data_IF_877643553991
#
_entry.id   IF_877643553991
#
_cell.length_a   1.000
_cell.length_b   1.000
_cell.length_c   1.000
_cell.angle_alpha   90.00
_cell.angle_beta   90.00
_cell.angle_gamma   90.00
#
_symmetry.space_group_name_H-M   'P 1'
#
loop_
_entity.id
_entity.type
_entity.pdbx_description
1 polymer ?
#
# COMPACT_ATOMS: atom_id res chain seq x y z
N UNK A 1 -5.68 65.28 16.70
CA UNK A 1 -4.90 63.95 16.29
C UNK A 1 -5.98 63.13 17.05
N UNK A 2 -6.78 61.64 16.53
CA UNK A 2 -6.78 61.32 15.73
C UNK A 2 -7.83 61.06 14.99
N UNK A 3 -8.21 60.57 14.39
CA UNK A 3 -9.82 60.25 13.50
C UNK A 3 -10.50 59.10 14.36
N UNK A 4 -11.32 58.50 14.54
CA UNK A 4 -12.11 57.72 14.62
C UNK A 4 -13.09 57.43 13.22
N UNK A 5 -12.24 56.47 12.80
CA UNK A 5 -12.88 55.09 11.35
C UNK A 5 -11.88 54.25 11.51
N UNK A 6 -12.05 52.58 10.88
CA UNK A 6 -13.10 52.53 10.02
C UNK A 6 -13.43 50.85 10.64
N UNK A 7 -14.76 50.40 10.67
CA UNK A 7 -14.69 49.13 11.14
C UNK A 7 -14.65 48.43 9.27
N UNK A 8 -14.20 47.41 9.27
CA UNK A 8 -13.78 46.28 8.97
C UNK A 8 -13.59 45.22 8.66
N UNK A 9 -14.13 44.18 8.97
CA UNK A 9 -14.15 42.40 9.21
C UNK A 9 -13.55 42.57 8.00
N UNK A 10 -12.33 41.79 7.75
CA UNK A 10 -11.71 41.20 6.86
C UNK A 10 -10.66 39.94 7.26
N UNK A 11 -11.71 38.99 7.91
CA UNK A 11 -11.18 37.68 7.41
C UNK A 11 -9.84 37.08 7.61
N UNK A 12 -9.26 36.00 8.43
CA UNK A 12 -8.06 35.66 9.00
C UNK A 12 -7.89 34.64 7.53
N UNK A 13 -7.30 35.00 6.39
CA UNK A 13 -7.03 34.12 5.22
C UNK A 13 -5.91 33.14 5.40
N UNK A 14 -6.49 32.06 6.68
CA UNK A 14 -5.57 30.97 7.15
C UNK A 14 -5.17 30.44 5.85
N UNK A 15 -3.74 30.33 5.17
CA UNK A 15 -3.45 29.77 3.84
C UNK A 15 -2.94 28.41 4.76
N UNK A 16 -3.93 27.28 4.27
CA UNK A 16 -3.82 25.92 4.44
C UNK A 16 -3.09 25.98 3.57
N UNK A 17 -1.82 25.51 3.61
CA UNK A 17 -0.70 24.88 2.83
C UNK A 17 -1.14 23.51 2.84
N UNK A 18 -2.01 23.34 2.53
CA UNK A 18 -2.75 21.14 2.35
C UNK A 18 -1.23 20.53 1.92
N UNK A 19 -0.53 20.23 3.12
CA UNK A 19 0.88 19.48 2.16
C UNK A 19 0.45 18.55 1.39
N UNK A 20 1.01 18.81 -0.15
CA UNK A 20 1.32 17.93 -0.60
C UNK A 20 2.32 16.46 0.00
N UNK A 21 2.42 15.72 0.80
CA UNK A 21 3.03 14.60 0.76
C UNK A 21 3.22 13.75 -0.53
N UNK A 22 3.99 14.01 -1.25
CA UNK A 22 4.10 13.05 -2.06
C UNK A 22 5.19 11.97 -1.39
N UNK A 23 4.35 11.18 -0.77
CA UNK A 23 4.81 9.94 -0.68
C UNK A 23 5.53 9.14 -1.69
N UNK A 24 6.89 8.40 -2.21
CA UNK A 24 7.49 7.39 -3.20
C UNK A 24 7.09 6.64 -2.43
N UNK A 25 5.95 5.70 -1.97
CA UNK A 25 5.82 4.61 -1.36
C UNK A 25 5.92 3.51 -2.48
N UNK A 26 6.97 2.72 -2.32
CA UNK A 26 6.57 1.63 -2.73
C UNK A 26 6.62 0.69 -1.79
N UNK A 27 6.02 -0.55 -2.30
CA UNK A 27 5.96 -1.64 -1.03
C UNK A 27 5.79 -2.58 -1.91
N UNK A 28 5.66 -3.74 -2.51
CA UNK A 28 4.91 -5.23 -2.64
C UNK A 28 4.27 -5.99 -1.76
N UNK A 29 3.28 -6.88 -1.77
CA UNK A 29 3.30 -7.96 -1.34
C UNK A 29 4.52 -9.27 -1.94
N UNK A 30 5.04 -9.77 -0.76
CA UNK A 30 6.32 -10.82 -1.39
C UNK A 30 5.69 -12.20 -1.33
N UNK A 31 4.73 -12.19 -0.15
CA UNK A 31 4.01 -13.34 -0.19
C UNK A 31 2.72 -13.25 1.06
N UNK A 32 1.56 -14.47 0.55
CA UNK A 32 0.55 -14.35 1.34
C UNK A 32 0.31 -15.61 2.27
N UNK A 33 -0.31 -15.79 3.38
CA UNK A 33 -0.13 -17.04 3.92
C UNK A 33 -1.66 -17.29 4.24
N UNK A 34 -2.09 -18.37 4.30
CA UNK A 34 -3.18 -18.55 5.23
C UNK A 34 -2.85 -19.09 6.46
N UNK A 35 -3.07 -18.51 7.94
CA UNK A 35 -3.07 -18.55 9.12
C UNK A 35 -4.02 -19.12 9.93
N UNK A 36 -4.25 -19.54 11.05
CA UNK A 36 -4.74 -20.33 11.88
C UNK A 36 -4.56 -20.10 13.83
N UNK A 37 -4.90 -19.16 13.89
CA UNK A 37 -4.53 -18.68 15.64
C UNK A 37 -3.01 -17.74 15.21
N UNK A 38 -3.12 -16.79 14.13
CA UNK A 38 -1.56 -16.35 13.87
C UNK A 38 -0.48 -17.55 13.88
N UNK A 39 -0.50 -19.03 13.44
CA UNK A 39 0.16 -19.86 13.08
C UNK A 39 0.23 -20.03 11.17
N UNK A 40 1.08 -20.02 10.47
CA UNK A 40 0.76 -20.43 8.74
C UNK A 40 0.41 -21.39 8.92
N UNK A 41 -0.53 -22.10 8.09
CA UNK A 41 -0.69 -23.65 7.47
C UNK A 41 -0.27 -23.19 5.81
N UNK A 42 -0.08 -24.46 4.93
CA UNK A 42 0.02 -24.63 3.93
C UNK A 42 1.06 -23.92 3.29
N UNK A 43 1.07 -23.28 2.07
CA UNK A 43 1.92 -23.20 1.19
C UNK A 43 2.01 -21.55 0.94
N UNK A 44 2.84 -20.68 0.75
CA UNK A 44 2.38 -19.08 0.50
C UNK A 44 2.19 -19.38 -1.38
N UNK A 45 0.78 -17.94 -1.28
CA UNK A 45 0.51 -17.28 -2.42
C UNK A 45 1.84 -16.04 -2.50
N UNK A 46 1.57 -16.24 -4.05
CA UNK A 46 2.07 -14.98 -4.85
C UNK A 46 1.60 -13.88 -5.41
N UNK A 47 2.13 -12.48 -5.74
CA UNK A 47 1.31 -11.49 -6.77
C UNK A 47 1.96 -12.25 -8.14
N UNK A 48 0.82 -12.08 -8.53
CA UNK A 48 0.41 -12.11 -10.54
C UNK A 48 2.25 -11.55 -10.73
N UNK A 49 2.54 -12.59 -11.84
CA UNK A 49 3.99 -11.90 -12.78
C UNK A 49 5.30 -11.56 -11.11
N UNK A 50 5.15 -12.25 -10.26
CA UNK A 50 6.22 -12.54 -9.04
C UNK A 50 7.79 -12.67 -9.94
N UNK A 51 8.37 -11.97 -9.54
CA UNK A 51 10.18 -12.02 -9.47
C UNK A 51 10.47 -13.05 -8.32
N UNK A 52 10.79 -14.24 -8.58
CA UNK A 52 11.66 -14.85 -6.94
C UNK A 52 12.49 -14.15 -6.34
N UNK A 53 12.81 -14.12 -5.28
CA UNK A 53 14.23 -13.25 -4.80
C UNK A 53 15.35 -14.17 -4.95
N UNK A 54 15.12 -15.40 -5.28
CA UNK A 54 16.19 -16.16 -5.55
C UNK A 54 16.42 -16.46 -7.45
N UNK A 55 15.61 -16.44 -8.16
CA UNK A 55 15.95 -16.05 -9.66
C UNK A 55 17.33 -14.57 -9.31
N UNK A 56 17.88 -15.46 -10.87
CA UNK A 56 19.08 -13.79 -11.27
C UNK A 56 18.50 -12.64 -11.67
N UNK A 57 17.16 -12.87 -12.36
CA UNK A 57 16.84 -11.66 -12.88
C UNK A 57 15.83 -10.72 -11.85
N UNK A 58 16.17 -11.52 -10.54
CA UNK A 58 15.32 -10.45 -9.27
C UNK A 58 16.00 -9.18 -9.28
N UNK A 59 15.32 -7.96 -9.03
CA UNK A 59 15.78 -6.35 -8.70
C UNK A 59 14.64 -5.97 -7.78
N UNK A 60 14.63 -5.08 -7.21
CA UNK A 60 13.50 -4.05 -6.53
C UNK A 60 12.31 -3.69 -7.36
N UNK A 61 13.25 -3.01 -8.44
CA UNK A 61 12.51 -2.31 -9.75
C UNK A 61 11.57 -3.18 -10.26
N UNK A 62 11.81 -4.58 -10.10
CA UNK A 62 11.06 -5.87 -10.73
C UNK A 62 9.42 -6.15 -10.44
N UNK A 63 9.52 -5.56 -9.31
CA UNK A 63 8.36 -5.46 -8.44
C UNK A 63 7.60 -3.99 -7.84
N UNK A 64 8.55 -3.35 -8.07
CA UNK A 64 8.32 -1.76 -7.85
C UNK A 64 7.15 -1.47 -8.60
N UNK A 65 5.80 -0.50 -8.47
CA UNK A 65 5.00 -0.06 -9.39
C UNK A 65 4.68 1.29 -8.76
N UNK A 66 5.57 2.12 -9.07
CA UNK A 66 5.62 3.94 -9.10
C UNK A 66 4.46 4.52 -9.71
N UNK A 67 3.75 5.35 -8.94
CA UNK A 67 2.64 6.39 -9.53
C UNK A 67 2.19 7.92 -9.10
N UNK A 68 2.63 8.79 -9.50
CA UNK A 68 3.23 8.56 -10.87
C UNK A 68 4.36 8.12 -11.33
N UNK A 69 4.50 7.30 -12.75
CA UNK A 69 5.64 6.97 -13.56
C UNK A 69 6.83 8.02 -13.03
N UNK A 70 8.17 7.83 -12.77
CA UNK A 70 9.26 8.34 -12.71
C UNK A 70 8.65 9.77 -14.87
N UNK A 71 9.50 11.05 -14.44
CA UNK A 71 9.32 11.62 -15.98
C UNK A 71 8.30 12.05 -16.31
N UNK A 72 7.19 12.23 -15.26
CA UNK A 72 6.03 12.56 -15.76
C UNK A 72 5.50 13.68 -15.02
N UNK A 73 4.78 14.56 -16.49
CA UNK A 73 4.51 16.52 -16.11
C UNK A 73 3.41 16.45 -16.84
N UNK A 74 2.47 17.18 -15.38
CA UNK A 74 2.63 17.20 -14.19
C UNK A 74 2.37 16.06 -13.44
N UNK A 75 3.52 15.60 -12.69
CA UNK A 75 3.79 14.44 -11.71
C UNK A 75 2.76 13.97 -10.53
N UNK A 76 1.53 13.75 -11.32
CA UNK A 76 0.12 13.20 -10.87
C UNK A 76 -0.23 12.32 -11.27
N UNK A 77 -1.02 11.35 -10.31
CA UNK A 77 -1.56 10.46 -10.61
C UNK A 77 -2.70 10.52 -11.38
N UNK A 78 -2.84 10.10 -12.69
CA UNK A 78 -4.32 10.42 -13.57
C UNK A 78 -5.76 9.24 -13.63
N UNK A 79 -6.32 9.67 -13.69
CA UNK A 79 -7.65 9.02 -13.69
C UNK A 79 -7.75 7.30 -14.60
N UNK A 80 -6.63 7.40 -15.41
CA UNK A 80 -6.22 6.28 -16.24
C UNK A 80 -5.40 5.61 -15.63
N UNK A 81 -4.70 5.82 -14.59
CA UNK A 81 -3.35 5.02 -14.13
C UNK A 81 -4.27 3.45 -13.46
N UNK A 82 -3.50 2.64 -14.08
CA UNK A 82 -4.26 1.31 -13.54
C UNK A 82 -3.70 1.14 -12.48
N UNK A 83 -4.22 0.25 -11.40
CA UNK A 83 -3.73 0.01 -9.73
C UNK A 83 -3.27 -1.07 -9.67
N UNK A 84 -3.30 -2.09 -11.04
CA UNK A 84 -1.86 -3.03 -10.83
C UNK A 84 -0.57 -2.43 -11.91
N UNK A 85 0.26 -2.94 -11.39
CA UNK A 85 1.67 -2.91 -12.60
C UNK A 85 1.44 -3.62 -13.64
N UNK A 86 2.15 -3.21 -14.95
CA UNK A 86 1.94 -3.57 -16.34
C UNK A 86 2.07 -5.29 -16.73
N UNK A 87 2.87 -5.75 -15.47
CA UNK A 87 3.17 -7.39 -15.62
C UNK A 87 2.00 -8.03 -14.40
N UNK A 88 1.21 -7.17 -13.94
CA UNK A 88 1.12 -8.04 -12.51
C UNK A 88 -1.11 -8.03 -13.27
N UNK A 89 -1.28 -7.14 -14.61
CA UNK A 89 -2.43 -6.82 -15.54
C UNK A 89 -3.19 -8.23 -15.64
N UNK A 90 -2.65 -9.41 -15.88
CA UNK A 90 -3.11 -10.36 -17.03
C UNK A 90 -2.88 -11.55 -15.88
N UNK A 91 -3.54 -12.73 -15.65
CA UNK A 91 -3.79 -13.77 -15.20
C UNK A 91 -2.63 -14.95 -15.63
N UNK A 92 -1.55 -14.68 -15.39
CA UNK A 92 0.04 -15.01 -15.51
C UNK A 92 0.51 -15.10 -14.23
N UNK A 93 0.92 -16.44 -13.72
CA UNK A 93 1.06 -16.76 -12.68
C UNK A 93 2.23 -17.16 -12.90
N UNK A 94 4.06 -17.02 -12.25
CA UNK A 94 5.54 -17.04 -12.56
C UNK A 94 5.63 -18.78 -12.17
N UNK A 95 6.07 -19.79 -12.78
CA UNK A 95 6.60 -20.77 -12.23
C UNK A 95 7.27 -21.16 -10.94
N UNK A 96 6.52 -21.72 -10.10
CA UNK A 96 6.63 -21.99 -8.74
C UNK A 96 6.41 -20.58 -7.92
N UNK A 97 5.92 -19.76 -8.26
CA UNK A 97 4.90 -18.74 -7.47
C UNK A 97 3.66 -18.72 -7.82
N UNK A 98 2.93 -19.96 -7.17
CA UNK A 98 1.54 -19.94 -7.59
C UNK A 98 0.30 -19.24 -6.58
N UNK A 99 -0.25 -18.55 -7.14
CA UNK A 99 -2.03 -17.68 -6.28
C UNK A 99 -1.74 -18.78 -4.51
N UNK A 100 -2.02 -17.94 -4.09
CA UNK A 100 -2.51 -18.26 -2.49
C UNK A 100 -4.26 -18.75 -2.55
N UNK A 101 -4.22 -19.97 -2.04
CA UNK A 101 -5.34 -21.06 -2.21
C UNK A 101 -5.85 -20.39 -0.67
N UNK A 102 -7.00 -20.04 -0.30
CA UNK A 102 -7.48 -19.60 0.78
C UNK A 102 -9.43 -20.08 0.75
N UNK A 103 -9.68 -20.81 1.65
CA UNK A 103 -11.46 -20.69 2.14
C UNK A 103 -12.07 -19.60 2.47
N UNK A 104 -13.12 -19.68 2.26
CA UNK A 104 -14.33 -18.65 3.18
C UNK A 104 -14.02 -18.46 5.22
N UNK A 105 -13.47 -17.32 4.99
CA UNK A 105 -13.00 -17.53 6.56
C UNK A 105 -11.78 -17.33 7.27
N UNK A 106 -11.12 -18.00 6.27
CA UNK A 106 -9.69 -17.93 6.90
C UNK A 106 -8.91 -16.37 6.47
N UNK A 107 -8.15 -16.64 7.40
CA UNK A 107 -7.05 -15.43 8.14
C UNK A 107 -5.55 -14.99 7.24
N UNK A 108 -5.82 -14.41 6.23
CA UNK A 108 -4.89 -14.04 5.53
C UNK A 108 -3.22 -13.32 6.22
N UNK A 109 -2.11 -13.89 6.33
CA UNK A 109 -1.14 -12.84 6.68
C UNK A 109 -0.42 -12.14 5.24
N UNK A 110 -0.35 -11.02 5.13
CA UNK A 110 0.11 -10.58 3.86
C UNK A 110 2.19 -9.91 4.56
N UNK A 111 2.91 -10.97 3.65
CA UNK A 111 4.35 -10.86 4.21
C UNK A 111 4.83 -9.33 3.02
N UNK A 112 5.54 -8.27 3.53
CA UNK A 112 6.63 -7.58 3.04
C UNK A 112 8.03 -7.63 3.48
N UNK A 113 8.72 -7.42 2.76
CA UNK A 113 10.20 -7.93 2.91
C UNK A 113 10.76 -6.30 2.84
N UNK A 114 10.12 -5.32 2.52
CA UNK A 114 10.76 -3.89 2.40
C UNK A 114 10.36 -3.31 3.63
N UNK A 115 11.31 -3.68 4.33
CA UNK A 115 10.90 -2.92 6.03
C UNK A 115 11.80 -1.24 6.26
N UNK A 116 12.30 -0.57 5.15
CA UNK A 116 13.21 0.57 5.45
C UNK A 116 12.22 1.41 6.06
N UNK A 117 10.86 1.22 5.87
CA UNK A 117 9.72 2.23 6.11
C UNK A 117 9.56 2.12 7.31
N UNK A 118 9.71 0.77 7.91
CA UNK A 118 8.75 0.98 9.73
C UNK A 118 10.09 0.97 10.46
N UNK A 119 11.30 0.49 11.10
CA UNK A 119 12.52 1.23 12.00
C UNK A 119 13.35 2.01 11.38
N UNK A 120 13.04 2.95 10.29
CA UNK A 120 13.98 3.98 10.32
C UNK A 120 13.11 5.40 9.77
N UNK A 121 11.99 5.48 10.44
CA UNK A 121 11.24 6.21 10.45
C UNK A 121 12.14 7.74 10.71
N UNK A 122 12.61 7.68 11.61
CA UNK A 122 13.53 9.10 12.46
C UNK A 122 14.61 9.44 11.17
N UNK A 123 15.39 8.43 10.09
CA UNK A 123 16.51 8.68 9.37
C UNK A 123 15.97 9.35 7.92
N UNK A 124 14.87 9.64 7.59
CA UNK A 124 14.01 10.01 6.15
C UNK A 124 12.96 10.87 6.72
N UNK A 125 13.51 12.04 6.83
CA UNK A 125 12.65 13.41 6.72
C UNK A 125 11.52 13.25 5.60
N UNK A 126 11.11 12.93 4.72
CA UNK A 126 9.89 12.47 4.48
C UNK A 126 8.52 11.12 4.71
N UNK A 127 9.18 10.54 5.85
CA UNK A 127 7.99 9.66 6.46
C UNK A 127 7.58 10.19 7.60
N UNK A 128 6.90 10.91 7.94
CA UNK A 128 6.22 10.87 9.09
C UNK A 128 5.20 10.05 9.62
N UNK A 129 4.64 8.44 8.86
CA UNK A 129 4.66 7.83 9.36
C UNK A 129 4.56 6.29 8.36
N UNK A 130 4.47 5.28 9.18
CA UNK A 130 4.59 3.91 8.34
C UNK A 130 3.73 3.66 6.85
N UNK A 131 2.62 4.18 6.99
CA UNK A 131 1.76 4.46 5.93
C UNK A 131 0.48 3.34 6.07
N UNK A 132 -0.41 3.16 5.40
CA UNK A 132 -1.64 2.58 5.68
C UNK A 132 -1.43 1.82 4.51
N UNK A 133 -2.23 0.30 4.58
CA UNK A 133 -2.75 -0.95 3.84
C UNK A 133 -4.34 -0.93 3.31
N UNK A 134 -4.52 -0.91 2.00
CA UNK A 134 -5.74 -1.12 2.10
C UNK A 134 -6.08 -2.42 1.11
N UNK A 135 -6.62 -3.15 1.67
CA UNK A 135 -6.91 -4.46 0.51
C UNK A 135 -8.47 -4.57 0.24
N UNK A 136 -8.50 -4.53 -1.12
CA UNK A 136 -9.36 -4.42 -1.73
C UNK A 136 -9.87 -6.26 -2.24
N UNK A 137 -10.87 -6.23 -2.48
CA UNK A 137 -11.51 -7.73 -2.98
C UNK A 137 -12.52 -7.19 -4.67
N UNK A 138 -12.30 -8.39 -5.32
CA UNK A 138 -13.02 -8.46 -6.70
C UNK A 138 -13.17 -9.57 -7.06
N UNK A 139 -14.32 -10.45 -7.25
CA UNK A 139 -14.31 -11.23 -8.28
C UNK A 139 -14.48 -11.01 -9.93
N UNK A 140 -14.43 -9.46 -10.01
CA UNK A 140 -14.44 -9.48 -11.94
C UNK A 140 -13.21 -8.59 -11.74
N UNK A 141 -12.21 -9.09 -11.61
CA UNK A 141 -10.94 -7.96 -11.70
C UNK A 141 -10.65 -7.40 -13.24
N UNK A 142 -10.21 -6.56 -13.61
CA UNK A 142 -10.09 -6.17 -15.44
C UNK A 142 -8.40 -5.85 -15.15
N UNK A 143 -7.83 -6.02 -16.67
CA UNK A 143 -6.42 -5.49 -16.70
C UNK A 143 -6.55 -3.96 -16.60
N UNK A 144 -7.85 -3.24 -16.82
CA UNK A 144 -7.79 -2.13 -17.02
C UNK A 144 -8.54 -1.08 -15.51
N UNK A 145 -8.96 -2.16 -14.89
CA UNK A 145 -8.89 -1.14 -13.48
C UNK A 145 -8.09 -0.28 -12.73
N UNK A 146 -8.22 0.90 -12.67
CA UNK A 146 -7.70 2.03 -11.91
C UNK A 146 -7.72 2.62 -10.83
N UNK A 147 -6.42 2.77 -10.45
CA UNK A 147 -6.02 3.32 -9.14
C UNK A 147 -7.72 4.41 -8.38
N UNK A 148 -7.62 5.16 -9.38
CA UNK A 148 -8.87 6.98 -9.25
C UNK A 148 -10.15 5.51 -9.02
N UNK A 149 -10.53 4.87 -10.00
CA UNK A 149 -11.71 4.26 -9.58
C UNK A 149 -12.06 3.09 -8.20
N UNK A 150 -11.09 2.57 -7.62
CA UNK A 150 -11.11 1.73 -6.56
C UNK A 150 -10.73 2.33 -5.33
N UNK A 151 -9.14 3.06 -5.57
CA UNK A 151 -8.93 3.03 -3.79
C UNK A 151 -10.03 4.24 -3.61
N UNK A 152 -9.60 4.66 -2.40
CA UNK A 152 -11.24 5.49 -1.65
C UNK A 152 -12.21 5.85 -2.04
N UNK A 153 -12.66 5.15 -3.21
CA UNK A 153 -13.96 5.35 -3.83
C UNK A 153 -14.46 3.96 -3.10
N UNK A 154 -13.82 2.73 -3.35
CA UNK A 154 -14.69 1.43 -2.91
C UNK A 154 -14.93 1.74 -1.45
N UNK A 155 -16.26 0.91 -0.55
CA UNK A 155 -16.12 1.28 0.80
C UNK A 155 -16.13 -0.48 1.47
N UNK A 156 -15.96 -0.53 2.50
CA UNK A 156 -16.59 -1.95 3.34
C UNK A 156 -18.01 -1.74 3.42
N UNK A 157 -18.74 -0.91 3.58
CA UNK A 157 -20.46 -0.77 3.14
C UNK A 157 -20.56 -2.05 1.55
N UNK A 158 -19.83 -1.60 0.80
CA UNK A 158 -20.03 -1.98 -0.46
C UNK A 158 -19.62 -3.25 -0.69
N UNK A 159 -18.46 -3.84 0.16
CA UNK A 159 -18.24 -5.25 0.10
C UNK A 159 -19.41 -6.17 0.95
N UNK A 160 -19.74 -5.65 1.93
CA UNK A 160 -20.92 -6.20 2.09
C UNK A 160 -22.24 -6.65 1.58
N UNK A 161 -22.47 -5.49 1.18
CA UNK A 161 -23.92 -5.17 -0.07
C UNK A 161 -23.93 -6.12 -1.01
N UNK A 162 -22.38 -6.09 -1.54
CA UNK A 162 -22.28 -7.27 -2.76
C UNK A 162 -21.74 -8.65 -2.27
N UNK A 163 -22.05 -8.86 -1.24
CA UNK A 163 -21.80 -10.49 -0.61
C UNK A 163 -20.32 -10.85 -1.00
N UNK A 164 -19.21 -10.06 -0.82
CA UNK A 164 -18.15 -10.05 -0.61
C UNK A 164 -17.83 -10.10 -2.30
N UNK A 165 -18.72 -10.06 -3.07
CA UNK A 165 -18.04 -9.76 -4.84
C UNK A 165 -17.24 -8.71 -5.51
N UNK A 166 -17.38 -7.39 -4.45
CA UNK A 166 -16.46 -6.30 -4.59
C UNK A 166 -16.34 -5.10 -2.91
N UNK A 167 -15.14 -4.87 -3.37
CA UNK A 167 -15.02 -3.45 -1.98
C UNK A 167 -13.72 -3.70 -1.16
N UNK A 168 -13.93 -2.93 0.20
CA UNK A 168 -12.86 -3.10 0.69
C UNK A 168 -12.88 -3.86 1.99
N UNK A 169 -12.14 -4.75 1.79
CA UNK A 169 -12.09 -5.58 2.97
C UNK A 169 -11.28 -5.30 3.97
N UNK A 170 -10.34 -4.67 4.10
CA UNK A 170 -9.72 -4.34 5.07
C UNK A 170 -8.80 -2.92 5.14
N UNK A 171 -8.56 -2.45 6.25
CA UNK A 171 -7.66 -1.68 6.35
C UNK A 171 -6.36 -1.45 7.30
N UNK A 172 -5.28 -1.23 7.44
CA UNK A 172 -4.58 -1.61 8.59
C UNK A 172 -3.00 -0.40 8.71
N UNK A 173 -2.30 -0.38 9.45
CA UNK A 173 -1.13 0.12 9.21
C UNK A 173 -0.34 -0.99 8.90
N UNK A 174 0.92 -0.45 7.98
CA UNK A 174 2.03 -0.85 7.57
C UNK A 174 2.56 -1.61 8.42
N UNK A 175 3.40 -1.04 9.41
CA UNK A 175 4.07 -1.09 10.60
C UNK A 175 3.24 -1.93 11.66
N UNK A 176 3.56 -3.57 11.78
CA UNK A 176 2.94 -4.14 12.66
C UNK A 176 3.33 -4.58 14.07
N UNK A 177 4.31 -3.23 14.16
CA UNK A 177 5.01 -2.99 15.55
C UNK A 177 5.93 -3.94 15.85
N UNK A 178 6.62 -4.93 14.99
CA UNK A 178 7.52 -5.79 15.10
C UNK A 178 8.55 -5.53 13.93
N UNK A 179 9.89 -5.88 14.42
CA UNK A 179 11.19 -5.74 13.85
C UNK A 179 12.11 -6.66 13.63
N UNK A 180 11.99 -7.53 11.93
CA UNK A 180 12.53 -8.24 11.43
C UNK A 180 13.94 -8.16 10.94
N UNK A 181 13.86 -6.83 10.44
CA UNK A 181 15.64 -6.11 10.24
C UNK A 181 16.13 -6.00 11.06
N UNK A 182 17.63 -6.57 11.05
CA UNK A 182 18.60 -6.29 11.34
C UNK A 182 19.13 -4.96 11.43
N UNK A 183 19.40 -4.00 12.62
CA UNK A 183 20.08 -3.01 12.78
C UNK A 183 20.36 -2.11 13.40
N UNK A 184 21.22 -0.96 14.12
CA UNK A 184 21.27 -0.64 15.15
C UNK A 184 20.90 0.44 15.88
N UNK A 185 19.49 0.28 15.23
CA UNK A 185 18.45 2.07 15.85
C UNK A 185 18.04 1.18 17.23
N UNK A 186 17.70 2.30 18.19
CA UNK A 186 17.08 1.44 19.19
C UNK A 186 15.95 1.24 19.03
N UNK A 187 14.95 1.28 18.06
CA UNK A 187 13.74 1.15 17.78
C UNK A 187 13.90 -0.34 17.17
N UNK A 188 14.84 -1.19 16.69
CA UNK A 188 14.89 -2.38 16.34
C UNK A 188 15.11 -3.13 17.60
N UNK A 189 15.77 -3.02 18.45
CA UNK A 189 16.11 -2.99 19.92
C UNK A 189 14.98 -3.80 20.62
N UNK A 190 13.81 -2.32 20.64
CA UNK A 190 13.32 -2.61 21.21
C UNK A 190 11.72 -3.36 20.65
N UNK A 191 11.87 -3.70 19.24
CA UNK A 191 10.67 -4.45 18.80
C UNK A 191 11.20 -5.89 18.28
N UNK A 192 12.66 -6.16 18.55
CA UNK A 192 13.21 -7.84 18.06
C UNK A 192 12.09 -9.17 18.77
N UNK A 193 11.84 -9.81 18.19
CA UNK A 193 11.28 -11.11 17.87
C UNK A 193 12.22 -11.80 18.40
#
# INVERSE_FOLDING_TARGET
MADYTTRTALILTLYILGFLEYGNAHSWIEQAYVTIDGTIIGQPGFPRGNVLRTSSSFTDMAMTYLLPPNGRTPSIVLPSDPICKETQRTWNQTIGSPSLVAHANDTILLLYQENGHVTKLNEDPRHNASGLIYVYGTSESTPTDTLKSIHKEWTYNEYIQSEGSHGLMALTGFDDKHCYQNNDSPLTWSRKK
#
